data_IF_536043770344
#
_entry.id   IF_536043770344
#
_cell.length_a   1.000
_cell.length_b   1.000
_cell.length_c   1.000
_cell.angle_alpha   90.00
_cell.angle_beta   90.00
_cell.angle_gamma   90.00
#
_symmetry.space_group_name_H-M   'P 1'
#
loop_
_entity.id
_entity.type
_entity.pdbx_description
1 polymer ?
#
# COMPACT_ATOMS: atom_id res chain seq x y z
N UNK A 1 -15.93 -44.68 30.97
CA UNK A 1 -17.28 -44.55 30.69
C UNK A 1 -17.45 -43.03 30.48
N UNK A 2 -17.59 -43.18 29.16
CA UNK A 2 -18.25 -42.35 28.46
C UNK A 2 -19.36 -41.17 28.90
N UNK A 3 -19.26 -40.52 29.56
CA UNK A 3 -20.94 -39.64 29.58
C UNK A 3 -21.13 -38.75 28.36
N UNK A 4 -22.12 -38.85 27.59
CA UNK A 4 -22.65 -38.21 27.17
C UNK A 4 -23.59 -36.84 27.85
N UNK A 5 -23.30 -35.47 27.48
CA UNK A 5 -23.77 -34.29 28.12
C UNK A 5 -24.94 -34.28 27.04
N UNK A 6 -26.14 -34.60 27.00
CA UNK A 6 -27.38 -34.25 25.87
C UNK A 6 -27.28 -32.39 25.67
N UNK A 7 -27.99 -32.12 24.81
CA UNK A 7 -28.10 -30.44 24.68
C UNK A 7 -28.93 -30.30 25.77
N UNK A 8 -28.86 -28.90 26.27
CA UNK A 8 -29.72 -28.21 27.36
C UNK A 8 -29.32 -26.55 26.54
N UNK A 9 -29.58 -26.05 25.98
CA UNK A 9 -29.90 -24.57 25.51
C UNK A 9 -30.56 -23.57 26.55
N UNK A 10 -29.50 -23.30 27.41
CA UNK A 10 -29.96 -22.69 28.19
C UNK A 10 -29.53 -20.87 27.70
N UNK A 11 -30.93 -20.65 27.18
CA UNK A 11 -31.23 -19.02 27.14
C UNK A 11 -31.02 -18.11 28.22
N UNK A 12 -29.92 -17.58 28.04
CA UNK A 12 -29.64 -15.98 28.43
C UNK A 12 -29.53 -15.09 27.38
N UNK A 13 -30.55 -14.26 27.75
CA UNK A 13 -31.08 -13.35 26.84
C UNK A 13 -30.84 -12.90 25.27
N UNK A 14 -31.64 -12.33 24.19
CA UNK A 14 -31.46 -12.69 22.61
C UNK A 14 -29.93 -11.28 22.58
N UNK A 15 -28.95 -12.42 22.18
CA UNK A 15 -28.28 -11.85 21.51
C UNK A 15 -28.42 -12.92 20.33
N UNK A 16 -28.82 -12.17 19.48
CA UNK A 16 -28.80 -12.79 17.75
C UNK A 16 -27.14 -12.88 17.59
N UNK A 17 -26.46 -14.34 17.86
CA UNK A 17 -25.48 -14.21 17.63
C UNK A 17 -25.31 -14.00 16.05
N UNK A 18 -24.95 -13.16 15.35
CA UNK A 18 -24.51 -12.33 13.78
C UNK A 18 -23.52 -13.96 13.65
N UNK A 19 -23.73 -14.19 12.33
CA UNK A 19 -22.66 -15.83 12.42
C UNK A 19 -21.24 -14.89 11.99
N UNK A 20 -20.36 -15.46 12.63
CA UNK A 20 -19.15 -14.03 12.58
C UNK A 20 -18.24 -14.99 11.45
N UNK A 21 -18.31 -13.69 11.06
CA UNK A 21 -17.02 -13.37 9.66
C UNK A 21 -16.48 -14.37 9.69
N UNK A 22 -16.33 -15.18 8.63
CA UNK A 22 -15.45 -16.16 8.95
C UNK A 22 -13.98 -15.26 7.76
N UNK A 23 -13.35 -14.71 8.63
CA UNK A 23 -11.71 -14.06 8.39
C UNK A 23 -11.15 -14.83 8.12
N UNK A 24 -10.94 -16.36 7.79
CA UNK A 24 -10.13 -17.28 7.55
C UNK A 24 -10.09 -17.04 5.86
N UNK A 25 -7.93 -17.17 5.76
CA UNK A 25 -7.82 -17.29 3.87
C UNK A 25 -8.13 -18.60 3.48
N UNK A 26 -8.89 -19.79 4.16
CA UNK A 26 -9.34 -20.66 3.41
C UNK A 26 -10.63 -21.55 3.85
N UNK A 27 -11.40 -20.56 4.16
CA UNK A 27 -12.55 -20.55 4.16
C UNK A 27 -13.31 -19.77 3.55
N UNK A 28 -15.07 -20.50 4.06
CA UNK A 28 -15.84 -19.47 3.14
C UNK A 28 -15.70 -17.92 2.92
N UNK A 29 -15.10 -17.35 3.75
CA UNK A 29 -15.17 -15.77 3.82
C UNK A 29 -14.36 -15.56 2.49
N UNK A 30 -13.30 -16.57 1.88
CA UNK A 30 -12.57 -16.46 0.76
C UNK A 30 -13.63 -16.22 -0.48
N UNK A 31 -14.63 -17.49 -0.63
CA UNK A 31 -15.51 -17.64 -1.60
C UNK A 31 -16.25 -16.32 -1.73
N UNK A 32 -16.84 -16.22 -0.41
CA UNK A 32 -17.51 -14.90 -0.61
C UNK A 32 -17.27 -13.40 -1.28
N UNK A 33 -16.10 -13.08 -0.76
CA UNK A 33 -15.16 -11.89 -1.25
C UNK A 33 -15.20 -12.13 -2.73
N UNK A 34 -14.81 -13.44 -3.59
CA UNK A 34 -14.92 -13.09 -4.62
C UNK A 34 -16.47 -13.34 -5.33
N UNK A 35 -17.55 -13.93 -5.10
CA UNK A 35 -18.66 -13.51 -5.24
C UNK A 35 -19.30 -12.41 -5.79
N UNK A 36 -18.81 -11.38 -4.05
CA UNK A 36 -18.77 -10.04 -4.10
C UNK A 36 -17.91 -9.27 -4.98
N UNK A 37 -17.02 -9.81 -5.88
CA UNK A 37 -16.45 -8.61 -6.73
C UNK A 37 -15.56 -8.08 -6.31
N UNK A 38 -15.07 -8.47 -4.76
CA UNK A 38 -14.03 -7.87 -4.20
C UNK A 38 -12.76 -8.28 -4.33
N UNK A 39 -12.43 -9.28 -5.64
CA UNK A 39 -10.96 -9.83 -5.92
C UNK A 39 -10.85 -9.69 -6.91
N UNK A 40 -8.90 -8.35 -7.46
CA UNK A 40 -8.64 -7.96 -8.34
C UNK A 40 -9.55 -6.80 -8.76
N UNK A 41 -10.29 -5.97 -7.65
CA UNK A 41 -11.17 -5.14 -8.37
C UNK A 41 -10.43 -3.78 -8.33
N UNK A 42 -11.30 -3.16 -8.80
CA UNK A 42 -10.16 -1.72 -9.03
C UNK A 42 -10.60 -0.67 -8.06
N UNK A 43 -9.62 0.02 -7.16
CA UNK A 43 -9.66 0.73 -6.12
C UNK A 43 -9.74 1.65 -6.57
N UNK A 44 -10.07 3.26 -6.01
CA UNK A 44 -10.18 4.40 -5.90
C UNK A 44 -8.89 4.70 -6.05
N UNK A 45 -8.28 5.95 -6.87
CA UNK A 45 -7.13 6.58 -6.86
C UNK A 45 -7.24 8.37 -6.89
N UNK A 46 -6.62 8.54 -5.79
CA UNK A 46 -6.13 10.02 -6.04
C UNK A 46 -5.96 10.75 -6.99
N UNK A 47 -6.25 12.07 -7.56
CA UNK A 47 -5.94 12.65 -8.33
C UNK A 47 -4.82 13.33 -7.91
N UNK A 48 -3.59 13.10 -8.35
CA UNK A 48 -2.04 14.26 -8.26
C UNK A 48 -1.20 14.40 -9.69
N UNK A 49 -0.99 14.81 -9.90
CA UNK A 49 0.28 15.02 -11.50
C UNK A 49 0.66 14.49 -11.64
N UNK A 50 1.14 13.63 -12.85
CA UNK A 50 2.15 12.96 -12.57
C UNK A 50 3.85 13.58 -12.24
N UNK A 51 4.17 14.61 -12.91
CA UNK A 51 5.53 15.23 -12.93
C UNK A 51 5.30 15.66 -10.73
N UNK A 52 4.53 15.84 -10.49
CA UNK A 52 4.55 15.67 -8.72
C UNK A 52 4.64 14.25 -8.49
N UNK A 53 3.46 13.32 -8.69
CA UNK A 53 3.69 12.28 -7.84
C UNK A 53 5.29 11.49 -8.28
N UNK A 54 6.18 11.72 -9.71
CA UNK A 54 7.48 11.16 -9.68
C UNK A 54 8.66 12.15 -8.50
N UNK A 55 8.32 13.41 -8.25
CA UNK A 55 8.95 14.18 -7.21
C UNK A 55 8.53 13.82 -5.86
N UNK A 56 7.69 13.47 -5.56
CA UNK A 56 7.37 12.21 -4.41
C UNK A 56 7.75 11.27 -3.96
N UNK A 57 7.63 10.30 -4.80
CA UNK A 57 8.36 8.94 -5.13
C UNK A 57 9.77 8.81 -4.79
N UNK A 58 10.50 10.28 -5.41
CA UNK A 58 12.13 10.11 -4.80
C UNK A 58 12.35 9.76 -3.69
N UNK A 59 13.50 8.93 -3.96
CA UNK A 59 13.66 8.29 -2.69
C UNK A 59 15.38 8.71 -2.56
N UNK A 60 15.72 8.84 -1.24
CA UNK A 60 17.21 9.58 -0.85
C UNK A 60 17.62 8.74 0.75
N UNK A 61 18.84 8.58 0.25
CA UNK A 61 19.56 7.74 1.33
C UNK A 61 19.96 8.50 2.86
N UNK A 62 20.10 9.79 2.14
CA UNK A 62 20.56 10.91 3.58
C UNK A 62 19.18 11.23 4.81
N UNK A 63 17.78 11.12 4.27
CA UNK A 63 17.44 11.07 4.94
C UNK A 63 16.56 9.74 6.14
N UNK A 64 16.08 8.83 5.33
CA UNK A 64 16.77 7.58 5.51
C UNK A 64 17.75 7.22 6.62
N UNK A 65 18.86 7.86 6.46
CA UNK A 65 20.02 7.18 7.28
C UNK A 65 19.62 8.00 8.72
N UNK A 66 19.33 8.94 8.58
CA UNK A 66 20.03 10.26 9.84
C UNK A 66 18.25 9.56 10.54
N UNK A 67 17.26 9.28 10.14
CA UNK A 67 15.76 9.07 11.06
C UNK A 67 16.21 7.39 11.90
N UNK A 68 16.91 6.75 10.31
CA UNK A 68 17.41 5.27 11.12
C UNK A 68 18.12 5.69 12.78
N UNK A 69 19.35 6.04 12.03
CA UNK A 69 20.66 6.37 13.35
C UNK A 69 19.76 6.93 14.50
N UNK A 70 19.24 8.01 14.49
CA UNK A 70 18.13 8.26 15.16
C UNK A 70 17.60 8.21 16.54
N UNK A 71 16.80 6.97 15.62
CA UNK A 71 16.11 6.00 16.13
C UNK A 71 16.48 5.33 17.22
N UNK A 72 18.16 4.01 16.45
CA UNK A 72 18.72 3.41 16.69
C UNK A 72 19.75 4.03 18.48
N UNK A 73 19.88 5.11 18.11
CA UNK A 73 20.47 6.31 18.91
C UNK A 73 19.78 5.91 20.22
N UNK A 74 18.56 6.63 19.89
CA UNK A 74 17.02 6.44 20.99
C UNK A 74 17.00 5.35 21.88
N UNK A 75 16.79 4.12 20.77
CA UNK A 75 16.66 3.12 21.50
C UNK A 75 17.76 2.59 22.49
N UNK A 76 19.31 2.67 22.45
CA UNK A 76 20.11 2.20 23.06
C UNK A 76 20.34 3.54 23.94
N UNK A 77 19.92 4.23 24.00
CA UNK A 77 19.59 5.76 25.21
C UNK A 77 19.01 5.05 25.82
N UNK A 78 17.46 4.81 25.53
CA UNK A 78 16.35 4.09 26.18
C UNK A 78 17.10 3.10 27.00
N UNK A 79 17.50 2.13 26.55
CA UNK A 79 18.01 0.96 27.06
C UNK A 79 18.93 1.02 28.07
N UNK A 80 19.51 1.77 27.97
CA UNK A 80 20.50 2.10 29.34
C UNK A 80 19.84 2.79 29.94
N UNK A 81 19.23 3.92 29.93
CA UNK A 81 18.29 4.84 30.84
C UNK A 81 17.45 3.27 31.71
N UNK A 82 17.16 1.82 31.75
CA UNK A 82 16.72 1.49 31.66
C UNK A 82 16.59 0.52 33.12
N UNK A 83 18.33 0.41 32.23
CA UNK A 83 19.10 -0.60 33.22
C UNK A 83 20.28 0.14 34.18
N UNK A 84 20.43 1.35 33.85
CA UNK A 84 20.50 2.54 34.99
C UNK A 84 19.93 2.64 35.90
N UNK A 85 18.84 2.64 36.21
CA UNK A 85 17.04 2.68 36.95
C UNK A 85 16.81 1.24 37.07
N UNK A 86 17.32 0.24 36.80
CA UNK A 86 16.87 -0.92 37.06
C UNK A 86 16.66 -0.97 38.52
N UNK A 87 15.51 -1.51 39.57
CA UNK A 87 14.59 -1.81 40.45
C UNK A 87 14.62 -0.59 40.97
N UNK A 88 14.45 0.40 40.50
CA UNK A 88 14.17 1.57 41.11
C UNK A 88 12.75 1.85 39.90
N UNK A 89 11.83 3.08 40.84
CA UNK A 89 10.08 3.51 40.30
C UNK A 89 10.87 4.13 38.78
N UNK A 90 11.98 4.97 38.24
CA UNK A 90 12.23 5.22 37.37
C UNK A 90 12.45 4.09 36.17
N UNK A 91 12.35 2.95 36.32
CA UNK A 91 12.78 1.94 35.57
C UNK A 91 10.98 1.67 34.69
N UNK A 92 10.10 2.31 35.52
CA UNK A 92 9.07 2.48 34.92
C UNK A 92 8.57 3.28 33.40
N UNK A 93 9.05 4.83 33.64
CA UNK A 93 9.27 5.88 32.35
C UNK A 93 10.20 5.32 31.54
N UNK A 94 11.18 4.43 32.20
CA UNK A 94 12.08 4.45 31.05
C UNK A 94 11.80 3.09 29.97
N UNK A 95 11.06 2.20 30.84
CA UNK A 95 10.41 0.58 30.24
C UNK A 95 9.52 1.16 28.90
N UNK A 96 8.34 2.49 29.59
CA UNK A 96 7.78 3.15 28.33
C UNK A 96 8.35 3.80 27.31
N UNK A 97 9.32 4.35 27.57
CA UNK A 97 10.61 4.92 26.33
C UNK A 97 10.90 4.42 25.56
N UNK A 98 11.63 2.56 26.15
CA UNK A 98 12.15 1.88 25.59
C UNK A 98 11.44 1.04 24.93
N UNK A 99 10.20 0.30 25.11
CA UNK A 99 8.95 -0.30 24.52
C UNK A 99 8.39 0.63 23.33
N UNK A 100 8.14 2.13 23.58
CA UNK A 100 7.84 2.52 22.26
C UNK A 100 8.66 3.00 21.32
N UNK A 101 10.48 3.14 21.54
CA UNK A 101 11.20 2.74 20.43
C UNK A 101 11.63 1.72 19.81
N UNK A 102 11.83 0.28 20.72
CA UNK A 102 11.74 -1.47 20.52
C UNK A 102 10.46 -1.85 19.46
N UNK A 103 9.48 -1.06 20.17
CA UNK A 103 8.49 -1.95 19.61
C UNK A 103 7.38 -1.24 18.23
N UNK A 104 6.93 0.48 19.13
CA UNK A 104 6.56 0.79 18.11
C UNK A 104 6.70 1.39 17.12
N UNK A 105 8.14 2.01 17.28
CA UNK A 105 9.06 2.78 16.14
C UNK A 105 9.73 1.23 15.03
N UNK A 106 9.81 0.37 15.94
CA UNK A 106 10.19 -0.86 15.00
C UNK A 106 9.01 -1.50 14.42
N UNK A 107 7.89 -1.44 14.36
CA UNK A 107 6.47 -1.48 13.51
C UNK A 107 6.43 -0.51 12.01
N UNK A 108 6.41 0.96 12.23
CA UNK A 108 6.69 1.56 11.16
C UNK A 108 7.79 1.14 10.42
N UNK A 109 9.29 1.04 10.57
CA UNK A 109 10.29 0.94 9.63
C UNK A 109 10.29 -0.51 9.31
N UNK A 110 9.72 -1.71 10.02
CA UNK A 110 9.10 -2.93 9.84
C UNK A 110 8.52 -2.77 8.39
N UNK A 111 7.40 -2.10 8.32
CA UNK A 111 5.89 -1.51 7.29
C UNK A 111 7.02 -0.73 6.85
N UNK A 112 7.38 0.30 6.28
CA UNK A 112 8.25 1.20 5.35
C UNK A 112 9.74 0.53 4.60
N UNK A 113 10.61 -0.30 5.72
CA UNK A 113 11.43 -0.69 4.82
C UNK A 113 10.90 -2.01 4.29
N UNK A 114 10.15 -2.65 4.61
CA UNK A 114 9.02 -3.85 3.47
C UNK A 114 8.88 -3.63 2.41
N UNK A 115 8.14 -2.40 2.06
CA UNK A 115 8.31 -2.03 0.61
C UNK A 115 9.61 -1.64 -0.20
N UNK A 116 10.51 -0.74 0.34
CA UNK A 116 11.83 -0.39 0.33
C UNK A 116 12.09 0.64 -0.59
N UNK A 117 10.93 1.80 -0.17
CA UNK A 117 10.85 2.72 -0.45
C UNK A 117 11.51 3.77 0.79
N UNK A 118 12.04 3.34 1.40
CA UNK A 118 12.58 4.65 2.83
C UNK A 118 13.97 4.86 1.67
N UNK A 119 14.74 4.00 1.82
CA UNK A 119 16.19 4.44 1.02
C UNK A 119 16.57 3.92 -0.20
N UNK A 120 17.08 5.17 -1.32
CA UNK A 120 17.64 4.15 -2.26
C UNK A 120 18.40 3.23 -2.77
N UNK A 121 19.27 2.63 -1.57
CA UNK A 121 19.86 1.73 -1.40
C UNK A 121 18.91 0.44 -0.69
N UNK A 122 18.79 -0.59 -1.54
CA UNK A 122 18.13 -2.11 -1.82
C UNK A 122 18.74 -2.32 -0.46
N UNK A 123 19.86 -2.53 -0.08
CA UNK A 123 20.51 -3.48 0.54
C UNK A 123 20.52 -2.65 2.15
N UNK A 124 20.10 -1.62 2.13
CA UNK A 124 19.71 -0.79 3.21
C UNK A 124 18.66 -0.89 3.92
N UNK A 125 17.42 -0.54 2.96
CA UNK A 125 15.84 -1.40 3.04
C UNK A 125 16.26 -2.56 3.44
N UNK A 126 16.82 -3.61 3.00
CA UNK A 126 16.53 -4.85 3.77
C UNK A 126 16.96 -4.88 5.16
N UNK A 127 18.32 -4.66 5.31
CA UNK A 127 18.66 -5.03 6.72
C UNK A 127 17.87 -4.30 7.89
N UNK A 128 17.32 -3.13 7.59
CA UNK A 128 16.61 -2.38 8.31
C UNK A 128 15.19 -3.09 8.71
N UNK A 129 14.70 -3.75 7.59
CA UNK A 129 13.69 -4.18 7.09
C UNK A 129 13.99 -5.68 8.02
N UNK A 130 14.92 -6.28 8.11
CA UNK A 130 15.44 -7.56 9.09
C UNK A 130 15.85 -7.14 10.30
N UNK A 131 16.32 -6.45 11.15
CA UNK A 131 16.43 -5.43 12.20
C UNK A 131 14.79 -5.46 12.71
N UNK A 132 14.12 -5.04 11.92
CA UNK A 132 12.98 -4.47 12.83
C UNK A 132 11.87 -5.56 12.74
N UNK A 133 11.95 -6.49 11.76
CA UNK A 133 11.23 -7.82 11.71
C UNK A 133 11.90 -8.44 12.72
N UNK A 134 12.96 -8.54 13.10
CA UNK A 134 13.53 -9.37 14.26
C UNK A 134 13.26 -8.67 15.79
N UNK A 135 12.76 -7.17 15.67
CA UNK A 135 12.31 -6.87 16.85
C UNK A 135 10.74 -7.18 17.00
N UNK A 136 10.06 -6.73 16.35
CA UNK A 136 8.74 -7.67 16.30
C UNK A 136 8.54 -9.18 16.39
N UNK A 137 9.33 -9.83 16.29
CA UNK A 137 9.16 -11.36 16.14
C UNK A 137 8.26 -12.04 14.98
N UNK A 138 8.34 -11.19 13.45
CA UNK A 138 8.00 -10.99 12.17
C UNK A 138 8.74 -12.10 11.74
N UNK A 139 8.39 -13.15 11.44
CA UNK A 139 9.25 -13.77 10.07
C UNK A 139 9.22 -12.89 8.54
N UNK A 140 10.57 -12.16 8.35
CA UNK A 140 10.43 -11.01 7.49
C UNK A 140 9.88 -11.74 6.04
N UNK A 141 9.98 -13.19 5.70
CA UNK A 141 9.68 -13.52 4.31
C UNK A 141 7.87 -13.79 4.57
N UNK A 142 7.15 -13.94 5.17
CA UNK A 142 5.71 -14.69 5.34
C UNK A 142 4.90 -13.13 5.39
N UNK A 143 5.06 -12.42 6.51
CA UNK A 143 5.01 -11.28 6.60
C UNK A 143 5.36 -10.12 5.50
N UNK A 144 6.12 -10.24 5.01
CA UNK A 144 6.66 -8.92 3.36
C UNK A 144 5.29 -9.21 2.76
N UNK A 145 4.90 -10.58 2.25
CA UNK A 145 3.73 -10.95 1.63
C UNK A 145 2.60 -11.21 2.18
N UNK A 146 2.16 -10.90 3.10
CA UNK A 146 0.98 -11.29 4.05
C UNK A 146 0.73 -9.12 4.19
N UNK A 147 1.63 -8.67 4.06
CA UNK A 147 1.95 -7.06 3.93
C UNK A 147 1.35 -6.43 2.42
N UNK A 148 1.99 -6.84 1.53
CA UNK A 148 1.92 -6.15 0.21
C UNK A 148 0.27 -7.10 -0.12
N UNK A 149 -0.34 -7.60 0.26
CA UNK A 149 -1.77 -8.32 -0.07
C UNK A 149 -2.57 -7.74 0.84
N UNK A 150 -2.08 -7.35 1.73
CA UNK A 150 -2.70 -6.16 2.61
C UNK A 150 -3.36 -5.07 2.16
N UNK A 151 -2.30 -4.65 1.39
CA UNK A 151 -1.81 -3.49 0.10
C UNK A 151 -3.66 -4.21 -0.81
N UNK A 152 -3.40 -4.82 -1.57
CA UNK A 152 -4.47 -5.40 -2.32
C UNK A 152 -5.94 -5.59 -1.52
N UNK A 153 -6.26 -6.24 -0.33
CA UNK A 153 -6.87 -6.70 -0.23
C UNK A 153 -7.35 -5.92 1.48
N UNK A 154 -7.36 -4.56 1.62
CA UNK A 154 -6.91 -4.32 2.64
C UNK A 154 -8.66 -3.92 3.63
N UNK A 155 -8.70 -4.67 4.80
CA UNK A 155 -10.14 -5.21 5.55
C UNK A 155 -11.07 -6.20 4.69
N UNK A 156 -10.40 -6.69 3.62
CA UNK A 156 -11.30 -7.53 2.81
C UNK A 156 -11.34 -8.95 3.54
N UNK A 157 -12.44 -9.17 3.92
CA UNK A 157 -12.72 -10.47 5.19
C UNK A 157 -12.13 -12.08 4.56
N UNK A 158 -11.59 -12.65 4.46
CA UNK A 158 -11.04 -14.38 4.14
C UNK A 158 -10.09 -13.95 3.06
N UNK A 159 -9.62 -12.24 2.95
CA UNK A 159 -8.44 -12.44 2.18
C UNK A 159 -7.13 -11.47 2.62
N UNK A 160 -7.78 -11.12 3.64
CA UNK A 160 -6.46 -9.98 4.71
C UNK A 160 -6.38 -10.62 5.62
N UNK A 161 -4.64 -10.90 5.93
CA UNK A 161 -4.10 -11.90 7.22
C UNK A 161 -4.37 -10.71 8.01
N UNK A 162 -3.86 -9.26 7.89
CA UNK A 162 -3.40 -8.20 8.85
C UNK A 162 -4.72 -7.64 9.93
N UNK A 163 -6.00 -8.28 9.37
CA UNK A 163 -7.21 -7.57 10.32
C UNK A 163 -7.01 -7.91 11.56
N UNK A 164 -6.73 -7.47 12.85
CA UNK A 164 -6.24 -7.10 13.83
C UNK A 164 -7.55 -6.88 14.54
N UNK A 165 -8.64 -6.38 14.47
CA UNK A 165 -10.17 -6.39 14.77
C UNK A 165 -10.85 -6.94 14.47
N UNK A 166 -11.12 -8.04 14.18
CA UNK A 166 -11.89 -9.14 13.69
C UNK A 166 -13.16 -8.56 14.53
N UNK A 167 -14.58 -8.94 14.02
CA UNK A 167 -15.89 -8.86 14.75
C UNK A 167 -16.69 -10.02 14.69
N UNK A 168 -17.00 -9.95 15.41
CA UNK A 168 -17.40 -9.09 17.32
C UNK A 168 -15.69 -8.65 17.63
N UNK A 169 -15.31 -7.79 18.02
CA UNK A 169 -14.21 -7.41 18.40
C UNK A 169 -13.84 -8.48 20.04
N UNK A 170 -12.55 -9.22 19.84
CA UNK A 170 -12.29 -9.86 21.60
C UNK A 170 -11.81 -8.23 22.07
N UNK A 171 -12.42 -7.74 23.45
CA UNK A 171 -11.68 -7.02 24.12
C UNK A 171 -10.47 -7.59 24.74
N UNK A 172 -9.77 -9.06 25.04
CA UNK A 172 -8.76 -9.33 25.19
C UNK A 172 -7.72 -9.10 24.12
N UNK A 173 -7.70 -9.01 22.95
CA UNK A 173 -7.41 -8.77 21.64
C UNK A 173 -7.11 -7.68 21.45
N UNK A 174 -7.80 -6.79 21.70
CA UNK A 174 -8.18 -5.35 21.52
C UNK A 174 -7.07 -4.42 21.90
N UNK A 175 -7.01 -4.18 23.29
CA UNK A 175 -6.09 -4.05 24.25
C UNK A 175 -4.43 -3.91 23.84
N UNK A 176 -4.16 -4.65 22.54
CA UNK A 176 -2.33 -4.88 21.65
C UNK A 176 -2.35 -4.32 20.83
N UNK A 177 -3.80 -3.86 20.07
CA UNK A 177 -3.68 -3.87 18.94
C UNK A 177 -4.31 -1.97 19.03
N UNK A 178 -2.86 -1.08 18.01
CA UNK A 178 -2.75 0.01 17.81
C UNK A 178 -3.21 -0.33 16.11
N UNK A 179 -4.27 0.49 15.55
CA UNK A 179 -5.06 0.53 14.09
C UNK A 179 -5.70 -0.26 13.36
N UNK A 180 -6.77 0.13 12.89
CA UNK A 180 -7.51 -0.14 12.27
C UNK A 180 -9.23 -0.69 12.68
N UNK A 181 -9.88 0.14 12.98
CA UNK A 181 -11.75 -0.09 12.92
C UNK A 181 -12.20 1.03 11.94
N UNK A 182 -12.47 0.39 11.17
CA UNK A 182 -13.00 0.96 9.68
C UNK A 182 -14.09 0.34 8.64
N UNK A 183 -14.65 0.50 7.53
CA UNK A 183 -15.42 -0.32 6.97
C UNK A 183 -14.64 -1.54 6.33
N UNK A 184 -15.65 -2.81 6.16
CA UNK A 184 -14.89 -4.09 5.91
C UNK A 184 -15.68 -4.12 5.06
N UNK A 185 -14.98 -4.77 4.11
CA UNK A 185 -15.24 -5.52 1.90
C UNK A 185 -15.70 -4.53 1.22
N UNK A 186 -14.83 -3.47 1.88
CA UNK A 186 -15.17 -1.74 0.91
C UNK A 186 -13.64 -1.86 -0.02
N UNK A 187 -14.01 -1.70 -1.48
CA UNK A 187 -12.66 -0.99 -2.12
C UNK A 187 -12.74 0.46 -2.65
N UNK A 188 -12.60 0.91 -1.58
CA UNK A 188 -12.15 2.18 -1.50
C UNK A 188 -11.56 2.49 -0.28
N UNK A 189 -9.84 2.95 -0.32
CA UNK A 189 -9.52 3.34 0.77
C UNK A 189 -9.76 3.99 1.67
N UNK A 190 -10.59 5.42 1.43
CA UNK A 190 -11.35 6.40 1.69
C UNK A 190 -12.15 6.00 2.64
N UNK A 191 -12.71 4.62 2.94
CA UNK A 191 -13.85 4.22 3.71
C UNK A 191 -12.97 3.34 4.48
N UNK A 192 -11.78 2.51 4.56
CA UNK A 192 -11.29 1.17 5.20
C UNK A 192 -10.21 1.85 5.76
N UNK A 193 -9.59 2.93 5.02
CA UNK A 193 -8.13 3.38 5.86
C UNK A 193 -8.20 5.12 6.14
N UNK A 194 -7.53 5.19 7.49
CA UNK A 194 -7.55 6.90 7.69
C UNK A 194 -6.27 7.65 7.88
N UNK A 195 -6.31 9.09 7.70
CA UNK A 195 -5.04 9.54 8.19
C UNK A 195 -5.32 10.18 9.74
N UNK A 196 -4.42 10.39 10.27
CA UNK A 196 -4.53 11.25 11.94
C UNK A 196 -3.98 12.00 12.11
N UNK A 197 -3.70 13.54 12.30
CA UNK A 197 -3.30 14.32 12.62
C UNK A 197 -2.27 14.14 13.81
N UNK A 198 -0.74 14.23 13.97
CA UNK A 198 -0.17 13.70 15.09
C UNK A 198 1.20 15.02 15.53
N UNK A 199 1.39 15.15 16.28
CA UNK A 199 2.74 15.94 16.67
C UNK A 199 4.16 15.34 16.20
N UNK A 200 5.13 15.81 16.33
CA UNK A 200 6.12 15.60 15.57
C UNK A 200 6.57 14.02 16.43
N UNK A 201 6.78 14.07 17.12
CA UNK A 201 7.30 13.24 18.09
C UNK A 201 6.52 11.47 17.69
N UNK A 202 5.13 11.81 17.96
CA UNK A 202 4.70 10.24 17.17
C UNK A 202 4.61 10.14 15.20
N UNK A 203 4.76 11.42 14.93
CA UNK A 203 4.97 11.50 13.48
C UNK A 203 6.62 10.95 13.10
N UNK A 204 7.49 10.80 14.01
CA UNK A 204 8.47 10.39 14.01
C UNK A 204 8.72 8.72 14.63
N UNK A 205 8.05 8.55 15.78
CA UNK A 205 7.88 7.24 16.05
C UNK A 205 7.46 6.48 15.23
N UNK A 206 6.02 7.16 14.21
CA UNK A 206 5.47 6.26 13.47
C UNK A 206 5.80 6.60 12.10
N UNK A 207 7.29 6.68 11.80
CA UNK A 207 7.06 7.17 10.19
C UNK A 207 6.34 8.07 9.69
N UNK A 208 5.71 8.92 10.10
CA UNK A 208 4.67 9.43 8.91
C UNK A 208 3.38 8.82 8.78
N UNK A 209 3.72 7.27 9.39
CA UNK A 209 2.46 6.29 8.54
C UNK A 209 1.19 6.38 9.24
N UNK A 210 1.09 7.92 10.05
CA UNK A 210 -0.31 8.42 10.10
C UNK A 210 -0.98 9.04 9.11
N UNK A 211 -0.58 9.63 7.75
CA UNK A 211 -0.90 9.53 6.74
C UNK A 211 -0.97 8.24 5.63
N UNK A 212 -2.25 7.52 6.56
CA UNK A 212 -2.37 6.07 6.47
C UNK A 212 -2.70 5.73 4.87
N UNK A 213 -4.01 6.23 4.04
CA UNK A 213 -4.98 6.55 3.60
C UNK A 213 -4.16 6.86 2.22
N UNK A 214 -3.16 7.53 2.16
CA UNK A 214 -2.31 8.14 1.30
C UNK A 214 -1.33 6.98 1.05
N UNK A 215 -0.98 6.40 1.75
CA UNK A 215 0.22 5.40 1.59
C UNK A 215 -0.34 4.01 0.78
N UNK A 216 -1.66 3.63 1.46
CA UNK A 216 -2.12 2.35 1.30
C UNK A 216 -2.86 2.36 -0.56
N UNK A 217 -2.95 3.95 -1.09
CA UNK A 217 -3.90 4.49 -2.18
C UNK A 217 -2.15 4.38 -3.32
N UNK A 218 -0.82 4.81 -2.95
CA UNK A 218 0.61 5.15 -3.03
C UNK A 218 1.39 4.56 -2.40
N UNK A 219 2.06 3.22 -2.28
CA UNK A 219 2.49 2.63 -1.60
C UNK A 219 4.26 2.52 -1.49
N UNK A 220 4.43 2.99 -3.07
CA UNK A 220 5.52 3.66 -3.49
C UNK A 220 6.33 5.04 -2.86
N UNK A 221 4.97 6.05 -2.70
CA UNK A 221 5.93 7.51 -1.57
C UNK A 221 6.57 6.70 -0.53
N UNK A 222 7.70 7.54 -0.38
CA UNK A 222 8.30 6.79 0.82
C UNK A 222 7.80 7.57 1.81
N UNK A 223 7.43 7.19 2.95
CA UNK A 223 7.08 7.98 4.54
C UNK A 223 7.53 9.45 4.71
N UNK A 224 8.49 9.35 4.19
CA UNK A 224 9.16 11.65 4.03
C UNK A 224 8.24 12.19 3.63
N UNK A 225 8.09 11.85 2.21
CA UNK A 225 7.09 12.77 1.20
C UNK A 225 5.25 12.49 1.42
N UNK A 226 4.82 11.46 2.32
CA UNK A 226 3.58 11.72 3.06
C UNK A 226 2.78 12.60 3.29
N UNK A 227 3.68 13.60 4.11
CA UNK A 227 2.75 14.54 4.22
C UNK A 227 2.88 16.04 3.23
N UNK A 228 3.50 15.54 2.19
CA UNK A 228 3.29 16.51 1.41
C UNK A 228 2.04 16.00 0.22
N UNK A 229 2.35 14.76 -0.04
CA UNK A 229 1.07 13.91 -0.84
C UNK A 229 -0.20 14.43 0.17
N UNK A 230 -0.21 13.88 1.70
CA UNK A 230 -1.55 14.40 2.15
C UNK A 230 -2.05 15.63 1.68
N UNK A 231 -1.16 17.01 1.75
CA UNK A 231 -1.30 18.42 0.99
C UNK A 231 -1.87 18.33 -0.32
N UNK A 232 -1.66 17.55 -1.60
CA UNK A 232 -2.19 17.17 -2.61
C UNK A 232 -3.30 16.30 -2.82
N UNK A 233 -3.76 15.66 -1.80
CA UNK A 233 -5.04 15.20 -2.16
C UNK A 233 -5.49 15.14 -0.92
N UNK A 234 -5.54 15.63 0.40
CA UNK A 234 -6.23 15.60 0.89
C UNK A 234 -8.25 16.18 0.88
N UNK A 235 -8.18 17.24 -0.10
CA UNK A 235 -10.07 17.74 -0.51
C UNK A 235 -10.57 16.41 -1.43
N UNK A 236 -9.83 15.27 -1.25
CA UNK A 236 -10.65 14.30 -2.10
C UNK A 236 -10.66 12.96 -1.29
N UNK A 237 -10.28 13.60 0.20
CA UNK A 237 -10.27 12.46 1.22
C UNK A 237 -11.42 12.64 2.06
N UNK A 238 -11.71 11.43 3.27
CA UNK A 238 -12.60 11.95 4.04
C UNK A 238 -11.65 13.51 5.28
N UNK A 239 -12.33 14.03 5.88
CA UNK A 239 -11.39 14.91 7.10
C UNK A 239 -10.71 13.63 8.11
N UNK A 240 -8.84 14.34 8.05
CA UNK A 240 -8.48 13.77 8.97
C UNK A 240 -8.98 13.68 10.49
N UNK A 241 -8.62 13.10 11.39
CA UNK A 241 -8.93 12.85 12.35
C UNK A 241 -7.63 14.01 12.83
N UNK A 242 -8.00 14.92 13.93
CA UNK A 242 -7.70 16.23 14.08
C UNK A 242 -6.40 15.70 15.34
N UNK A 243 -6.46 14.72 15.98
CA UNK A 243 -5.40 14.88 17.39
C UNK A 243 -5.31 13.11 17.36
N UNK A 244 -4.12 12.45 17.59
CA UNK A 244 -3.91 11.24 18.62
C UNK A 244 -5.15 10.78 19.60
N UNK A 245 -5.22 11.96 20.51
CA UNK A 245 -6.54 11.61 21.31
C UNK A 245 -8.19 11.69 20.87
N UNK A 246 -8.45 12.22 19.83
CA UNK A 246 -9.62 11.84 19.01
C UNK A 246 -9.64 11.03 18.26
N UNK A 247 -8.42 9.93 17.40
CA UNK A 247 -8.37 8.52 17.20
C UNK A 247 -8.65 7.82 18.02
N UNK A 248 -8.07 7.89 19.23
CA UNK A 248 -8.51 6.58 20.11
C UNK A 248 -9.80 7.19 20.74
N UNK A 249 -10.42 8.44 21.05
CA UNK A 249 -11.75 8.36 21.23
C UNK A 249 -12.76 7.52 19.84
N UNK A 250 -12.73 7.70 18.77
CA UNK A 250 -13.18 6.95 17.82
C UNK A 250 -12.74 5.62 17.55
N UNK A 251 -11.48 5.16 18.09
CA UNK A 251 -11.65 4.03 17.98
C UNK A 251 -11.99 3.03 18.99
N UNK A 252 -12.06 3.71 20.55
CA UNK A 252 -12.55 3.16 21.52
C UNK A 252 -14.18 3.36 21.21
N UNK A 253 -14.82 4.01 20.88
CA UNK A 253 -16.43 3.93 20.78
C UNK A 253 -16.59 3.19 19.63
N UNK A 254 -16.45 2.98 19.22
CA UNK A 254 -16.42 2.14 17.42
C UNK A 254 -16.29 0.74 18.48
N UNK A 255 -15.19 0.63 18.59
CA UNK A 255 -15.08 -0.96 19.66
C UNK A 255 -16.22 -1.70 20.36
N UNK A 256 -16.70 -0.28 21.20
CA UNK A 256 -17.73 -0.63 21.95
C UNK A 256 -19.23 -0.63 21.41
N UNK A 257 -19.16 0.04 20.21
CA UNK A 257 -20.80 -0.22 19.81
C UNK A 257 -20.46 -1.74 19.16
N UNK A 258 -19.34 -1.92 18.48
CA UNK A 258 -19.00 -3.37 17.51
C UNK A 258 -19.33 -4.31 18.49
N UNK A 259 -18.82 -4.02 19.56
CA UNK A 259 -19.42 -5.85 20.90
C UNK A 259 -20.59 -5.93 21.19
N UNK A 260 -21.39 -4.70 20.70
CA UNK A 260 -22.89 -4.55 21.07
C UNK A 260 -23.54 -4.99 19.84
N UNK A 261 -23.36 -4.22 18.48
CA UNK A 261 -23.37 -4.41 17.14
C UNK A 261 -22.66 -4.65 16.42
N UNK A 262 -22.20 -6.14 16.24
CA UNK A 262 -20.91 -6.20 14.97
C UNK A 262 -20.58 -5.56 13.60
N UNK A 263 -22.25 -5.72 13.34
CA UNK A 263 -22.48 -4.64 12.12
C UNK A 263 -22.08 -3.24 11.92
N UNK A 264 -21.70 -2.54 12.85
CA UNK A 264 -21.89 -0.96 12.83
C UNK A 264 -20.45 -1.04 12.40
N UNK A 265 -20.83 0.37 11.19
CA UNK A 265 -19.89 1.10 11.01
C UNK A 265 -19.65 2.36 11.26
N UNK A 266 -18.42 3.36 10.77
CA UNK A 266 -18.47 4.19 11.05
C UNK A 266 -18.59 5.08 10.28
N UNK A 267 -19.53 6.59 10.40
CA UNK A 267 -19.84 7.23 8.99
C UNK A 267 -18.84 8.01 8.73
N UNK A 268 -18.79 8.18 7.10
CA UNK A 268 -17.67 9.08 6.96
C UNK A 268 -18.09 10.07 5.85
N UNK A 269 -17.52 11.10 6.41
CA UNK A 269 -17.94 12.27 5.14
C UNK A 269 -16.52 12.11 3.91
N UNK A 270 -16.70 11.10 2.87
CA UNK A 270 -15.95 11.00 1.91
C UNK A 270 -16.39 11.54 0.38
N UNK A 271 -16.08 13.19 0.36
CA UNK A 271 -16.08 13.60 -1.00
C UNK A 271 -16.38 12.45 -2.22
N UNK A 272 -17.60 13.18 -2.96
CA UNK A 272 -17.87 12.70 -4.25
C UNK A 272 -17.19 13.30 -5.37
N UNK A 273 -15.99 12.25 -5.83
CA UNK A 273 -14.95 13.20 -6.79
C UNK A 273 -14.63 11.57 -7.57
N UNK A 274 -14.22 11.92 -9.03
CA UNK A 274 -14.35 11.04 -9.40
C UNK A 274 -13.13 10.62 -9.42
N UNK A 275 -12.29 9.37 -9.43
CA UNK A 275 -11.14 8.55 -9.31
C UNK A 275 -10.31 8.76 -10.56
N UNK A 276 -9.71 9.58 -10.86
CA UNK A 276 -8.83 9.82 -11.81
C UNK A 276 -7.63 8.32 -12.26
N UNK A 277 -7.65 7.71 -12.89
CA UNK A 277 -7.32 7.17 -13.86
C UNK A 277 -6.96 8.01 -14.60
N UNK A 278 -5.55 8.33 -14.93
CA UNK A 278 -5.12 9.05 -15.79
C UNK A 278 -5.02 7.67 -16.90
N UNK A 279 -6.17 7.47 -17.57
CA UNK A 279 -6.16 7.34 -19.26
C UNK A 279 -6.18 9.15 -19.78
N UNK A 280 -4.42 9.10 -20.19
CA UNK A 280 -4.34 9.91 -21.37
C UNK A 280 -4.89 9.28 -22.27
N UNK A 281 -6.34 9.68 -22.66
CA UNK A 281 -6.66 9.45 -24.01
C UNK A 281 -6.35 10.15 -24.82
N UNK A 282 -5.03 9.86 -25.17
CA UNK A 282 -4.79 9.74 -26.33
C UNK A 282 -5.91 9.35 -26.99
N UNK A 283 -6.47 10.06 -27.54
CA UNK A 283 -8.15 9.90 -27.88
C UNK A 283 -7.93 9.12 -29.94
N UNK A 284 -8.59 8.74 -30.21
CA UNK A 284 -8.72 8.14 -31.69
C UNK A 284 -7.98 9.02 -32.82
N UNK A 285 -7.85 10.27 -32.64
CA UNK A 285 -6.90 11.07 -33.14
C UNK A 285 -5.05 10.72 -33.13
N UNK A 286 -4.31 10.32 -31.77
CA UNK A 286 -3.04 10.40 -31.65
C UNK A 286 -2.31 9.37 -32.10
N UNK A 287 -2.82 8.07 -32.09
CA UNK A 287 -1.74 7.21 -32.81
C UNK A 287 -2.43 7.23 -34.31
N UNK A 288 -1.90 6.79 -34.65
CA UNK A 288 -1.56 6.42 -36.99
C UNK A 288 -0.92 4.84 -37.05
N UNK A 289 -1.91 4.18 -37.36
CA UNK A 289 -1.38 3.03 -37.66
C UNK A 289 -0.40 3.60 -38.90
N UNK A 290 0.26 3.10 -39.46
CA UNK A 290 1.13 3.21 -40.66
C UNK A 290 0.55 2.02 -41.74
N UNK A 291 0.95 2.28 -43.17
CA UNK A 291 0.48 1.26 -43.91
C UNK A 291 1.75 0.15 -43.75
N UNK A 292 2.99 0.20 -43.30
CA UNK A 292 3.78 -1.02 -42.95
C UNK A 292 3.55 -2.00 -41.44
N UNK A 293 2.04 -1.63 -40.96
CA UNK A 293 1.75 -2.25 -39.31
C UNK A 293 2.14 -1.44 -38.45
N UNK A 294 3.37 -0.58 -38.48
CA UNK A 294 3.67 0.53 -37.68
C UNK A 294 2.71 1.10 -36.64
N UNK A 295 2.72 1.61 -35.37
CA UNK A 295 1.75 2.44 -34.73
C UNK A 295 2.82 3.70 -34.73
N UNK A 296 2.42 4.84 -34.39
CA UNK A 296 2.23 6.00 -34.11
C UNK A 296 2.30 6.53 -32.73
N UNK A 297 2.81 6.23 -31.79
CA UNK A 297 2.65 6.44 -30.27
C UNK A 297 2.58 7.77 -29.89
N UNK A 298 3.27 8.99 -29.80
CA UNK A 298 3.48 10.31 -29.46
C UNK A 298 4.96 10.44 -30.55
N UNK A 299 4.65 11.94 -30.27
CA UNK A 299 5.72 12.81 -30.64
C UNK A 299 6.87 12.38 -29.52
N UNK A 300 7.96 12.40 -29.94
CA UNK A 300 9.10 12.15 -29.20
C UNK A 300 9.67 13.59 -28.04
N UNK A 301 9.39 14.67 -28.77
CA UNK A 301 9.57 15.52 -27.93
C UNK A 301 8.18 16.19 -26.34
N UNK A 302 7.42 14.97 -26.80
CA UNK A 302 6.11 15.51 -25.78
C UNK A 302 6.28 14.74 -24.57
N UNK A 303 7.57 14.19 -24.55
CA UNK A 303 7.49 13.13 -22.98
C UNK A 303 9.16 14.08 -22.61
N UNK A 304 9.04 13.87 -21.11
CA UNK A 304 10.10 13.93 -20.47
C UNK A 304 11.12 12.47 -20.22
N UNK A 305 12.43 12.87 -20.00
CA UNK A 305 13.03 11.32 -19.41
C UNK A 305 12.66 11.22 -17.77
N UNK A 306 12.09 9.59 -17.61
CA UNK A 306 11.59 9.36 -16.87
C UNK A 306 10.47 8.79 -16.84
N UNK A 307 9.24 9.69 -18.03
CA UNK A 307 7.37 9.74 -18.07
C UNK A 307 7.51 7.84 -18.30
N UNK A 308 6.30 7.93 -17.76
CA UNK A 308 6.48 6.64 -18.38
C UNK A 308 4.45 7.50 -18.66
N UNK A 309 4.10 6.50 -19.81
CA UNK A 309 2.25 7.42 -20.58
C UNK A 309 1.60 5.97 -20.75
N UNK A 310 0.76 5.86 -20.44
CA UNK A 310 -0.44 4.99 -20.97
C UNK A 310 -1.12 5.23 -22.42
N UNK A 311 -1.28 3.95 -23.14
CA UNK A 311 -1.43 4.14 -24.72
C UNK A 311 -2.40 3.29 -24.70
N UNK A 312 -3.62 3.37 -25.15
CA UNK A 312 -4.61 2.61 -25.09
C UNK A 312 -5.12 2.18 -26.78
N UNK A 313 -5.16 0.89 -27.17
CA UNK A 313 -4.79 0.40 -28.96
C UNK A 313 -6.29 -0.53 -28.84
N UNK A 314 -6.97 -0.38 -29.33
CA UNK A 314 -8.15 -1.13 -29.34
C UNK A 314 -8.80 -1.86 -28.17
N UNK A 315 -8.20 -3.08 -27.70
CA UNK A 315 -8.96 -3.37 -26.61
C UNK A 315 -7.53 -4.18 -25.64
N UNK A 316 -6.67 -3.33 -25.83
CA UNK A 316 -5.29 -3.39 -25.52
C UNK A 316 -4.53 -1.99 -24.70
N UNK A 317 -4.01 -2.45 -23.72
CA UNK A 317 -3.62 -1.11 -23.23
C UNK A 317 -1.69 -1.36 -22.70
N UNK A 318 -0.71 -0.81 -22.82
CA UNK A 318 0.17 -0.54 -23.35
C UNK A 318 0.68 0.89 -22.38
N UNK A 319 2.59 0.59 -22.17
CA UNK A 319 3.22 1.78 -21.22
C UNK A 319 4.26 2.07 -22.52
N UNK A 320 4.26 3.03 -22.68
CA UNK A 320 5.28 3.80 -23.40
C UNK A 320 5.99 4.65 -22.30
N UNK A 321 7.76 4.63 -22.56
CA UNK A 321 8.53 4.96 -21.27
C UNK A 321 9.61 5.44 -22.11
N UNK A 322 10.12 6.83 -21.38
CA UNK A 322 11.25 7.32 -22.11
C UNK A 322 12.57 7.39 -20.80
N UNK A 323 13.33 6.25 -21.62
CA UNK A 323 14.42 6.41 -20.66
C UNK A 323 16.04 6.96 -20.99
N UNK A 324 15.86 7.69 -21.83
CA UNK A 324 16.81 8.98 -22.57
C UNK A 324 16.10 9.76 -23.74
N UNK A 325 17.22 10.87 -23.96
CA UNK A 325 16.76 11.76 -24.77
C UNK A 325 15.51 11.10 -26.23
N UNK A 326 16.61 9.42 -26.63
CA UNK A 326 16.04 8.96 -28.00
C UNK A 326 15.95 7.65 -27.55
N UNK A 327 16.02 7.31 -26.60
CA UNK A 327 15.75 5.69 -25.66
C UNK A 327 14.34 5.60 -25.43
N UNK A 328 12.95 5.06 -26.25
CA UNK A 328 12.08 4.97 -25.53
C UNK A 328 11.87 2.94 -25.79
N UNK A 329 10.96 2.48 -24.37
CA UNK A 329 10.59 1.23 -24.12
C UNK A 329 8.81 1.24 -24.87
N UNK A 330 8.21 0.30 -24.96
CA UNK A 330 7.02 -0.22 -24.79
C UNK A 330 6.90 -1.23 -24.70
N UNK A 331 5.43 -1.73 -23.32
CA UNK A 331 5.66 -2.97 -23.09
C UNK A 331 3.44 -2.80 -22.56
N UNK A 332 3.68 -4.23 -22.25
CA UNK A 332 2.05 -4.30 -22.03
C UNK A 332 1.29 -3.53 -20.70
N UNK A 333 0.56 -2.79 -20.37
CA UNK A 333 0.34 -2.15 -19.82
C UNK A 333 0.29 -2.36 -18.54
N UNK A 334 -0.42 -3.77 -18.11
CA UNK A 334 -1.30 -4.46 -16.91
C UNK A 334 0.16 -5.26 -16.44
N UNK A 335 0.19 -5.26 -15.17
CA UNK A 335 0.89 -5.57 -14.16
C UNK A 335 0.57 -7.18 -14.18
N UNK A 336 1.51 -8.14 -14.59
CA UNK A 336 1.19 -9.71 -14.40
C UNK A 336 1.25 -10.27 -13.49
N UNK A 337 1.59 -9.48 -11.91
CA UNK A 337 0.83 -9.77 -10.59
C UNK A 337 -0.34 -9.61 -10.35
N UNK A 338 -1.27 -8.14 -10.89
CA UNK A 338 -2.42 -8.04 -10.60
C UNK A 338 -2.72 -6.94 -11.49
N UNK A 339 -4.50 -6.68 -11.89
CA UNK A 339 -4.72 -5.67 -12.58
C UNK A 339 -4.70 -4.58 -12.46
N UNK A 340 -3.15 -4.10 -12.34
CA UNK A 340 -2.81 -2.32 -12.14
C UNK A 340 -1.88 -2.18 -13.47
N UNK A 341 -2.48 -0.91 -13.39
CA UNK A 341 -1.21 -0.01 -14.48
C UNK A 341 -0.30 0.08 -14.31
N UNK A 342 0.84 0.39 -15.20
CA UNK A 342 2.50 0.51 -14.71
C UNK A 342 2.71 1.53 -15.30
N UNK A 343 1.40 2.38 -16.30
CA UNK A 343 1.87 3.77 -16.42
C UNK A 343 2.03 4.67 -15.40
N UNK A 344 0.88 4.30 -14.16
CA UNK A 344 0.89 5.02 -13.06
C UNK A 344 2.11 4.55 -11.73
N UNK A 345 3.09 4.08 -12.85
CA UNK A 345 4.21 3.64 -11.38
C UNK A 345 5.33 4.49 -11.70
N UNK A 346 6.55 4.21 -11.30
CA UNK A 346 7.74 4.74 -11.76
C UNK A 346 8.73 3.82 -12.56
N UNK A 347 9.33 4.53 -13.10
CA UNK A 347 10.64 4.39 -13.85
C UNK A 347 12.20 4.28 -13.20
N UNK A 348 13.03 3.67 -13.24
CA UNK A 348 13.87 3.78 -12.36
C UNK A 348 14.82 2.73 -12.64
N UNK A 349 16.20 3.56 -12.64
CA UNK A 349 17.33 2.31 -12.99
C UNK A 349 16.95 1.76 -14.48
N UNK A 350 16.15 1.76 -15.19
CA UNK A 350 16.29 1.33 -16.67
C UNK A 350 15.53 -0.19 -16.41
N UNK A 351 14.29 0.12 -15.06
CA UNK A 351 13.26 -0.99 -14.90
C UNK A 351 11.83 -0.02 -14.71
N UNK A 352 10.66 -0.60 -15.00
CA UNK A 352 9.11 -0.20 -14.51
C UNK A 352 9.04 -0.90 -13.40
N UNK A 353 8.83 -0.18 -12.16
CA UNK A 353 8.24 -0.14 -10.62
C UNK A 353 6.49 0.01 -11.32
N UNK A 354 6.02 -1.44 -10.81
CA UNK A 354 4.19 -1.28 -10.61
C UNK A 354 4.45 -0.43 -9.36
N UNK A 355 3.38 0.24 -9.04
CA UNK A 355 2.60 1.72 -8.29
C UNK A 355 2.17 0.81 -6.76
N UNK A 356 1.45 -0.41 -7.08
CA UNK A 356 0.79 -1.10 -6.22
C UNK A 356 1.45 -1.67 -5.03
N UNK A 357 2.85 -2.65 -5.71
CA UNK A 357 3.63 -3.77 -4.53
C UNK A 357 4.87 -3.68 -5.14
N UNK A 358 5.62 -2.72 -5.92
CA UNK A 358 6.30 -2.61 -6.18
C UNK A 358 7.50 -3.35 -6.65
N UNK A 359 6.66 -4.39 -7.41
CA UNK A 359 7.08 -5.46 -8.45
C UNK A 359 7.96 -4.40 -10.11
N UNK A 360 9.07 -5.27 -10.23
CA UNK A 360 9.63 -4.50 -11.09
C UNK A 360 9.90 -5.55 -12.43
N UNK A 361 9.92 -4.99 -13.76
CA UNK A 361 10.23 -4.98 -14.49
C UNK A 361 11.39 -4.76 -15.40
N UNK A 362 12.47 -5.27 -15.83
CA UNK A 362 13.59 -4.89 -16.80
C UNK A 362 12.75 -4.51 -18.14
N UNK A 363 12.99 -2.96 -18.40
CA UNK A 363 12.41 -2.40 -19.30
C UNK A 363 13.12 -2.94 -20.76
N UNK A 364 13.79 -3.82 -20.57
CA UNK A 364 14.51 -4.09 -22.67
C UNK A 364 13.97 -5.77 -22.70
N UNK A 365 13.81 -6.20 -21.56
CA UNK A 365 13.52 -7.77 -21.55
C UNK A 365 12.12 -8.44 -21.27
N UNK A 366 11.57 -7.12 -20.83
CA UNK A 366 10.57 -7.69 -19.70
C UNK A 366 10.50 -8.54 -18.46
N UNK A 367 11.59 -8.99 -18.12
CA UNK A 367 11.88 -9.95 -17.24
C UNK A 367 11.60 -9.29 -16.11
N UNK A 368 11.05 -10.36 -14.46
CA UNK A 368 10.64 -9.74 -13.38
C UNK A 368 12.25 -9.66 -12.48
N UNK A 369 12.66 -8.63 -12.26
CA UNK A 369 13.73 -8.38 -11.51
C UNK A 369 13.64 -8.07 -10.24
N UNK A 370 12.14 -7.72 -9.25
CA UNK A 370 11.51 -7.72 -8.33
C UNK A 370 10.35 -8.14 -8.02
N UNK A 371 10.04 -9.43 -7.42
CA UNK A 371 8.93 -9.41 -6.50
C UNK A 371 8.09 -8.38 -5.99
N UNK A 372 6.98 -8.66 -6.01
CA UNK A 372 6.11 -10.14 -6.15
C UNK A 372 5.39 -10.34 -7.69
N UNK A 373 6.05 -9.91 -9.02
CA UNK A 373 5.90 -10.13 -9.73
C UNK A 373 7.00 -11.49 -10.49
N UNK A 374 6.69 -12.21 -10.99
CA UNK A 374 7.00 -13.63 -11.34
C UNK A 374 7.25 -13.77 -12.61
N UNK A 375 6.17 -13.28 -13.63
CA UNK A 375 6.22 -13.63 -15.32
C UNK A 375 6.45 -12.18 -15.85
N UNK A 376 7.10 -12.70 -16.95
CA UNK A 376 7.44 -11.12 -17.33
C UNK A 376 6.21 -10.62 -18.14
N UNK A 377 6.39 -9.14 -18.56
CA UNK A 377 5.17 -8.54 -19.61
C UNK A 377 5.87 -8.60 -21.15
N UNK A 378 5.17 -8.40 -22.15
CA UNK A 378 5.43 -8.22 -22.91
C UNK A 378 6.21 -7.13 -23.29
N UNK A 379 7.48 -6.87 -24.15
CA UNK A 379 8.11 -6.26 -24.84
C UNK A 379 7.81 -6.46 -26.34
N UNK A 380 8.02 -4.79 -27.03
CA UNK A 380 7.59 -4.16 -27.82
C UNK A 380 9.27 -3.41 -29.05
N UNK A 381 9.42 -3.83 -30.30
CA UNK A 381 10.22 -2.90 -30.77
C UNK A 381 9.85 -0.96 -30.52
N UNK A 382 10.34 -0.23 -30.79
CA UNK A 382 10.30 0.93 -30.92
C UNK A 382 11.16 1.66 -31.78
N UNK A 383 10.68 2.32 -32.42
CA UNK A 383 11.49 3.12 -33.37
C UNK A 383 11.37 4.45 -33.97
N UNK A 384 12.49 5.14 -33.96
CA UNK A 384 11.89 7.64 -33.72
C UNK A 384 11.55 7.18 -35.37
N UNK A 385 10.90 7.77 -35.81
CA UNK A 385 10.93 8.08 -37.50
C UNK A 385 10.26 9.52 -37.83
N UNK A 386 10.83 10.54 -38.17
CA UNK A 386 10.46 11.58 -38.59
C UNK A 386 10.00 12.59 -36.86
N UNK A 387 10.79 12.37 -36.25
CA UNK A 387 10.41 12.56 -34.55
C UNK A 387 9.40 12.23 -33.99
N UNK A 388 8.62 11.11 -34.32
CA UNK A 388 7.54 10.46 -33.98
C UNK A 388 8.34 8.84 -33.03
N UNK A 389 7.50 8.64 -32.14
CA UNK A 389 7.77 7.41 -31.54
C UNK A 389 6.48 6.15 -31.86
N UNK A 390 7.51 5.51 -32.76
CA UNK A 390 6.62 4.31 -33.32
C UNK A 390 7.05 3.17 -32.92
N UNK A 391 5.63 2.39 -32.56
CA UNK A 391 5.93 1.28 -31.88
C UNK A 391 5.35 0.01 -32.79
N UNK A 392 6.07 -1.25 -32.39
CA UNK A 392 5.44 -2.48 -33.39
C UNK A 392 4.63 -3.68 -32.71
N UNK A 393 3.29 -3.20 -32.38
CA UNK A 393 2.54 -4.19 -32.02
C UNK A 393 2.15 -5.10 -32.46
N UNK A 394 2.15 -6.44 -32.25
CA UNK A 394 1.86 -7.65 -33.38
C UNK A 394 0.49 -7.84 -33.22
N UNK A 395 -0.46 -7.70 -33.75
CA UNK A 395 -1.87 -8.01 -33.63
C UNK A 395 -2.07 -9.41 -33.32
N UNK A 396 -2.82 -9.77 -31.77
CA UNK A 396 -3.39 -10.97 -32.19
C UNK A 396 -3.95 -11.50 -33.00
N UNK A 397 -3.63 -12.55 -34.16
CA UNK A 397 -4.42 -13.01 -35.12
C UNK A 397 -6.24 -13.36 -34.25
N UNK A 398 -7.17 -12.31 -34.62
CA UNK A 398 -8.67 -12.57 -34.01
C UNK A 398 -8.89 -14.17 -34.66
N UNK A 399 -9.05 -14.72 -33.27
CA UNK A 399 -9.87 -16.11 -33.36
C UNK A 399 -11.11 -15.97 -33.47
#
# INVERSE_FOLDING_TARGET
MRLWLVGGCVTFGGFVKAELEDYSLVGAGKARAHDRGLVNAEWFLADVEPARMRELQERTNRRATIDTALWIGLTILAGWWLAATAWSWWSIPAMLCYGALYGGASDSRWHEMGHGTAFRSRRANEIIYHLASFQLFRGPTVWRWSHYRHHTDTIITGRDAEIVFQRPPSVWRTIFAFTHLQQENVLDHRYNTRTVYMNPLFRFLYSNMNYHVEHHMFPSVPYHALPDLHAEVKDQLAPAVPTTAAAYRVIFSTLARQHVDPTYEIELDVPEVESRRRRIDVGESNWVQHANGGIDLAAASSMDVGELRRIDIEDRTFVLGKLGEDEFILCDGLCTHANIHLADGALIDGEIECPKHNGRFDCKTGEPTRRPVTQPVAVYPVTIDGGRVVGHVNRKATS
#
